data_IF_031563080123
#
_entry.id   IF_031563080123
#
_cell.length_a   1.000
_cell.length_b   1.000
_cell.length_c   1.000
_cell.angle_alpha   90.00
_cell.angle_beta   90.00
_cell.angle_gamma   90.00
#
_symmetry.space_group_name_H-M   'P 1'
#
loop_
_entity.id
_entity.type
_entity.pdbx_description
1 polymer ?
#
# COMPACT_ATOMS: atom_id res chain seq x y z
N UNK A 1 -5.85 -12.74 -1.10
CA UNK A 1 -4.33 -12.17 -1.88
C UNK A 1 -4.65 -10.81 -2.30
N UNK A 2 -3.52 -9.62 -2.34
CA UNK A 2 -4.22 -8.30 -3.15
C UNK A 2 -2.90 -8.04 -4.14
N UNK A 3 -3.63 -7.42 -5.47
CA UNK A 3 -2.59 -7.40 -6.17
C UNK A 3 -2.61 -5.94 -6.43
N UNK A 4 -1.88 -4.72 -6.22
CA UNK A 4 -1.40 -3.31 -6.72
C UNK A 4 -1.11 -3.06 -8.24
N UNK A 5 -1.38 -2.51 -8.49
CA UNK A 5 -1.22 -1.90 -9.98
C UNK A 5 -1.29 -0.29 -10.14
N UNK A 6 -0.06 -0.18 -10.49
CA UNK A 6 0.32 1.33 -10.80
C UNK A 6 1.59 1.32 -11.88
N UNK A 7 1.30 2.07 -12.53
CA UNK A 7 2.42 2.60 -13.64
C UNK A 7 4.17 3.13 -13.13
N UNK A 8 5.08 2.52 -13.89
CA UNK A 8 6.19 2.67 -13.53
C UNK A 8 6.36 4.19 -14.04
N UNK A 9 7.29 4.75 -12.90
CA UNK A 9 7.83 6.30 -13.17
C UNK A 9 8.00 6.37 -14.62
N UNK A 10 7.57 7.24 -15.78
CA UNK A 10 8.64 8.32 -16.30
C UNK A 10 7.96 9.77 -16.24
N UNK A 11 8.67 10.45 -17.46
CA UNK A 11 8.67 11.78 -17.31
C UNK A 11 6.70 12.35 -17.05
N UNK A 12 5.62 12.03 -17.73
CA UNK A 12 4.57 12.24 -17.35
C UNK A 12 3.69 11.44 -16.21
N UNK A 13 4.58 10.33 -15.15
CA UNK A 13 4.06 9.32 -14.54
C UNK A 13 4.94 9.50 -13.22
N UNK A 14 4.15 9.98 -12.04
CA UNK A 14 4.95 10.19 -11.09
C UNK A 14 5.10 8.77 -9.87
N UNK A 15 5.85 8.97 -9.62
CA UNK A 15 6.41 7.26 -9.06
C UNK A 15 5.44 6.94 -8.29
N UNK A 16 5.16 5.91 -7.94
CA UNK A 16 4.25 5.38 -7.07
C UNK A 16 4.61 4.04 -6.15
N UNK A 17 4.90 3.97 -4.96
CA UNK A 17 5.09 2.79 -3.84
C UNK A 17 4.14 2.41 -3.47
N UNK A 18 4.34 1.17 -2.48
CA UNK A 18 3.25 0.19 -1.59
C UNK A 18 4.19 -0.04 0.00
N UNK A 19 3.97 1.09 0.78
CA UNK A 19 3.73 0.73 2.09
C UNK A 19 3.15 0.37 3.25
N UNK A 20 3.09 -1.00 4.04
CA UNK A 20 2.36 -0.86 4.75
C UNK A 20 2.56 -0.63 6.04
N UNK A 21 1.45 -0.16 6.93
CA UNK A 21 1.78 1.02 7.80
C UNK A 21 1.24 -0.11 9.34
N UNK A 22 1.51 0.04 10.52
CA UNK A 22 1.64 -0.51 11.55
C UNK A 22 0.44 -0.76 12.23
N UNK A 23 -0.42 0.70 12.08
CA UNK A 23 -1.45 0.94 12.69
C UNK A 23 -1.88 1.65 12.20
N UNK A 24 -3.48 1.71 12.22
CA UNK A 24 -4.73 2.44 12.06
C UNK A 24 -4.12 4.42 12.01
N UNK A 25 -3.81 4.41 13.11
CA UNK A 25 -3.72 5.75 13.79
C UNK A 25 -2.41 6.34 12.49
N UNK A 26 -1.08 5.34 12.22
CA UNK A 26 -0.41 5.94 11.14
C UNK A 26 -0.27 5.69 9.82
N UNK A 27 -1.96 4.91 9.51
CA UNK A 27 -2.71 4.94 8.24
C UNK A 27 -3.82 6.39 8.17
N UNK A 28 -4.32 7.10 9.44
CA UNK A 28 -4.87 8.35 9.04
C UNK A 28 -4.33 9.33 9.10
N UNK A 29 -2.80 9.97 9.50
CA UNK A 29 -1.93 10.52 9.71
C UNK A 29 -1.31 10.25 8.54
N UNK A 30 -1.17 9.25 7.85
CA UNK A 30 0.05 8.89 7.18
C UNK A 30 0.97 9.42 7.31
N UNK A 31 1.37 8.68 8.41
CA UNK A 31 3.10 8.50 9.46
C UNK A 31 3.64 7.92 8.94
N UNK A 32 4.38 7.70 8.17
CA UNK A 32 5.62 7.08 7.19
C UNK A 32 6.90 6.33 7.89
N UNK A 33 7.16 6.49 9.31
CA UNK A 33 8.49 6.58 9.84
C UNK A 33 8.59 5.50 10.73
N UNK A 34 7.72 4.82 10.64
CA UNK A 34 7.78 3.15 10.40
C UNK A 34 6.88 2.74 9.90
N UNK A 35 6.72 2.61 8.51
CA UNK A 35 5.89 2.28 7.57
C UNK A 35 7.11 1.45 6.74
N UNK A 36 6.47 -0.20 6.35
CA UNK A 36 7.65 -1.06 5.55
C UNK A 36 7.32 -0.62 4.28
N UNK A 37 8.12 0.01 3.50
CA UNK A 37 8.04 -0.58 1.87
C UNK A 37 7.86 -2.32 1.55
N UNK A 38 6.88 -2.29 1.05
CA UNK A 38 6.49 -3.85 0.47
C UNK A 38 6.47 -3.61 -1.16
N UNK A 39 6.43 -2.50 -1.67
CA UNK A 39 6.18 -2.21 -3.33
C UNK A 39 6.81 -0.99 -3.80
N UNK A 40 7.56 -1.68 -4.17
CA UNK A 40 9.11 -0.46 -5.16
C UNK A 40 8.29 0.21 -6.07
N UNK A 41 8.68 1.85 -6.86
CA UNK A 41 7.92 2.14 -7.98
C UNK A 41 7.76 1.57 -9.39
N UNK A 42 8.53 0.77 -9.12
CA UNK A 42 8.46 -0.04 -10.48
C UNK A 42 7.72 -1.29 -10.64
N UNK A 43 7.58 -1.87 -9.18
CA UNK A 43 6.46 -3.19 -8.76
C UNK A 43 5.11 -3.22 -9.23
N UNK A 44 4.86 -2.33 -9.40
CA UNK A 44 3.46 -2.00 -9.95
C UNK A 44 2.93 -2.75 -11.65
N UNK A 45 4.09 -2.01 -12.71
CA UNK A 45 4.28 -2.34 -13.76
C UNK A 45 3.86 -4.33 -14.28
N UNK A 46 3.41 -4.12 -15.15
CA UNK A 46 3.03 -5.31 -15.88
C UNK A 46 2.24 -6.34 -14.66
N UNK A 47 2.31 -7.19 -14.09
CA UNK A 47 0.95 -8.34 -13.51
C UNK A 47 0.80 -7.46 -12.41
N UNK A 48 1.87 -6.39 -12.00
CA UNK A 48 1.37 -5.81 -10.63
C UNK A 48 2.17 -6.42 -9.21
N UNK A 49 2.18 -5.58 -8.52
CA UNK A 49 2.81 -6.13 -6.99
C UNK A 49 1.70 -7.03 -5.78
N UNK A 50 2.30 -8.16 -6.35
CA UNK A 50 1.05 -8.94 -5.45
C UNK A 50 1.50 -9.05 -3.95
N UNK A 51 1.07 -8.90 -2.53
CA UNK A 51 0.74 -9.28 -1.30
C UNK A 51 -0.11 -10.24 -1.20
N UNK A 52 0.17 -11.34 -0.23
CA UNK A 52 -0.37 -11.92 0.20
C UNK A 52 -0.90 -12.00 1.62
N UNK A 53 -2.62 -11.95 1.72
CA UNK A 53 -3.00 -11.41 3.46
C UNK A 53 -3.47 -13.02 3.93
N UNK A 54 -2.06 -13.35 4.60
CA UNK A 54 -1.94 -14.30 5.48
C UNK A 54 -2.75 -14.50 6.75
N UNK A 55 -2.89 -13.24 7.54
CA UNK A 55 -3.44 -13.19 8.88
C UNK A 55 -4.51 -12.55 9.33
N UNK A 56 -5.73 -12.97 10.19
CA UNK A 56 -6.34 -12.34 10.85
C UNK A 56 -6.27 -10.92 11.45
N UNK A 57 -5.99 -10.06 10.73
CA UNK A 57 -6.07 -8.75 11.66
C UNK A 57 -6.10 -7.83 9.77
N UNK A 58 -6.18 -6.24 10.47
CA UNK A 58 -6.19 -5.48 9.16
C UNK A 58 -4.92 -4.95 9.03
N UNK A 59 -4.98 -4.39 7.73
CA UNK A 59 -3.81 -4.17 7.01
C UNK A 59 -4.15 -2.57 6.33
N UNK A 60 -3.01 -2.21 6.36
CA UNK A 60 -2.66 -0.37 5.96
C UNK A 60 -2.23 -0.44 5.44
N UNK A 61 -2.38 -0.16 3.81
CA UNK A 61 -1.24 0.33 2.90
C UNK A 61 -1.64 1.63 2.55
N UNK A 62 -0.60 2.32 1.94
CA UNK A 62 -0.65 3.81 1.69
C UNK A 62 0.55 3.72 0.52
N UNK A 63 0.44 4.76 -0.35
CA UNK A 63 1.77 5.20 -1.41
C UNK A 63 2.59 6.33 -0.65
N UNK A 64 4.13 5.70 -0.43
CA UNK A 64 5.10 6.66 0.44
C UNK A 64 5.95 7.72 -0.23
N UNK A 65 5.21 7.44 -1.55
CA UNK A 65 5.88 8.74 -2.44
C UNK A 65 5.81 9.99 -2.02
N UNK A 66 6.89 11.51 -2.11
CA UNK A 66 6.66 12.82 -2.15
C UNK A 66 6.52 12.86 -0.79
N UNK A 67 7.11 11.66 0.21
CA UNK A 67 7.10 12.06 1.90
C UNK A 67 5.67 12.20 2.55
N UNK A 68 4.85 11.00 1.47
CA UNK A 68 3.48 10.40 2.35
C UNK A 68 2.38 12.00 1.46
N UNK A 69 2.45 12.64 0.62
CA UNK A 69 1.97 13.62 -0.01
C UNK A 69 0.87 12.85 -0.90
N UNK A 70 1.10 11.63 -1.47
CA UNK A 70 -0.02 10.55 -2.17
C UNK A 70 -1.01 10.03 -1.31
N UNK A 71 -0.68 9.88 0.41
CA UNK A 71 -0.97 9.18 1.10
C UNK A 71 -2.18 10.27 1.23
N UNK A 72 -1.83 11.38 1.96
CA UNK A 72 -2.51 12.48 2.74
C UNK A 72 -3.21 13.23 1.90
N UNK A 73 -2.84 13.92 0.60
CA UNK A 73 -3.75 14.79 -0.38
C UNK A 73 -4.37 14.43 -1.38
N UNK A 74 -3.61 12.68 -2.18
CA UNK A 74 -4.11 12.33 -2.87
C UNK A 74 -4.85 11.20 -2.29
N UNK A 75 -5.26 10.93 -1.67
CA UNK A 75 -5.71 9.80 -0.96
C UNK A 75 -5.56 8.57 -1.68
N UNK A 76 -4.08 7.94 -1.27
CA UNK A 76 -3.79 6.79 -1.97
C UNK A 76 -2.92 5.67 -0.77
N UNK A 77 -4.01 5.63 -0.26
CA UNK A 77 -4.39 4.83 0.88
C UNK A 77 -5.30 3.48 1.27
N UNK A 78 -5.32 2.83 1.34
CA UNK A 78 -5.96 1.43 1.67
C UNK A 78 -6.47 0.46 2.28
N UNK A 79 -7.18 0.48 2.91
CA UNK A 79 -7.61 -0.66 4.50
C UNK A 79 -8.30 -1.97 4.14
N UNK A 80 -7.69 -2.92 4.56
CA UNK A 80 -8.76 -3.99 4.42
C UNK A 80 -8.57 -5.17 5.48
N UNK A 81 -9.36 -5.45 5.55
CA UNK A 81 -9.31 -6.63 6.97
C UNK A 81 -10.02 -8.28 6.51
N UNK A 82 -9.22 -8.93 6.30
CA UNK A 82 -9.51 -10.57 5.31
C UNK A 82 -10.52 -10.86 6.46
N UNK A 83 -11.48 -11.58 6.29
CA UNK A 83 -12.40 -12.16 6.53
C UNK A 83 -11.92 -14.19 7.20
N UNK A 84 -12.15 -14.36 8.41
CA UNK A 84 -11.93 -15.65 8.51
C UNK A 84 -12.59 -16.46 7.82
N UNK A 85 -11.74 -17.23 7.12
CA UNK A 85 -12.50 -18.05 6.10
C UNK A 85 -12.12 -19.35 7.40
N UNK A 86 -13.45 -19.34 7.62
CA UNK A 86 -13.73 -20.77 8.44
C UNK A 86 -14.28 -22.23 6.79
N UNK A 87 -13.37 -22.92 6.82
CA UNK A 87 -13.26 -24.21 5.81
C UNK A 87 -14.36 -24.88 6.86
N UNK A 88 -15.94 -25.21 6.18
CA UNK A 88 -16.87 -26.19 6.36
C UNK A 88 -16.72 -27.57 5.35
#
# INVERSE_FOLDING_TARGET
MMVFKYDPPNDTTFPHSVYLLPNFWSFQNCDLRRAMKIGDITAGGGGGFEFPLKRWQPYYFACGERGGVHCKDGLMKFAVWPLIRWNY
#
